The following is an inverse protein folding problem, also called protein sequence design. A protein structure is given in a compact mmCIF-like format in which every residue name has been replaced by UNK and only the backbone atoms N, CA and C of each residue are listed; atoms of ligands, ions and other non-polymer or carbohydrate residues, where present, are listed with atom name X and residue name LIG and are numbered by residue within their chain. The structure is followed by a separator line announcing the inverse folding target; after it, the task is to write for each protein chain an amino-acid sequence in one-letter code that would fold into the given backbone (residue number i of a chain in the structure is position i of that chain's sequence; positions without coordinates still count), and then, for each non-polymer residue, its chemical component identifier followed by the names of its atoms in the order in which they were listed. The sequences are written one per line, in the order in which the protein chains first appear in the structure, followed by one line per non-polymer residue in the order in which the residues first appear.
data_IF_711140073524
#
_entry.id   IF_711140073524
#
_cell.length_a   1.000
_cell.length_b   1.000
_cell.length_c   1.000
_cell.angle_alpha   90.00
_cell.angle_beta   90.00
_cell.angle_gamma   90.00
#
_symmetry.space_group_name_H-M   'P 1'
#
loop_
_entity.id
_entity.type
_entity.pdbx_description
1 polymer ?
#
# COMPACT_ATOMS: atom_id res chain seq x y z
N UNK A 1 15.16 8.95 -0.90
CA UNK A 1 14.26 9.01 -2.26
C UNK A 1 14.57 10.50 -3.11
N UNK A 2 15.65 10.88 -3.90
CA UNK A 2 15.51 12.21 -4.68
C UNK A 2 14.81 11.85 -6.17
N UNK A 3 13.55 13.19 -5.71
CA UNK A 3 12.63 13.47 -6.26
C UNK A 3 12.58 15.23 -6.73
N UNK A 4 12.75 15.19 -8.12
CA UNK A 4 12.74 16.49 -8.87
C UNK A 4 11.57 16.68 -9.51
N UNK A 5 10.89 17.97 -9.05
CA UNK A 5 9.28 17.85 -9.94
C UNK A 5 9.69 19.16 -11.05
N UNK A 6 9.53 18.82 -12.19
CA UNK A 6 9.69 19.41 -13.06
C UNK A 6 8.48 20.59 -13.34
N UNK A 7 7.08 20.23 -13.58
CA UNK A 7 5.75 20.74 -14.19
C UNK A 7 4.87 20.01 -13.23
N UNK A 8 3.94 20.53 -13.25
CA UNK A 8 2.78 19.72 -12.76
C UNK A 8 1.37 20.65 -13.04
N UNK A 9 0.72 20.49 -13.25
CA UNK A 9 -0.82 20.62 -13.71
C UNK A 9 -1.89 20.46 -12.85
N UNK A 10 -2.85 21.03 -12.57
CA UNK A 10 -4.31 20.55 -11.90
C UNK A 10 -5.64 20.70 -13.23
N UNK A 11 -6.14 19.63 -13.08
CA UNK A 11 -7.51 20.00 -13.52
C UNK A 11 -8.37 19.46 -12.89
N UNK A 12 -9.61 20.00 -12.32
CA UNK A 12 -10.87 19.69 -11.54
C UNK A 12 -12.45 19.07 -12.16
N UNK A 13 -12.46 18.07 -11.23
CA UNK A 13 -13.48 17.61 -11.83
C UNK A 13 -14.48 18.06 -10.68
N UNK A 14 -16.06 18.68 -10.99
CA UNK A 14 -17.34 18.76 -9.76
C UNK A 14 -18.30 17.81 -10.36
N UNK A 15 -18.60 17.39 -9.22
CA UNK A 15 -19.68 16.17 -9.29
C UNK A 15 -21.28 16.68 -9.32
N UNK A 16 -21.00 18.07 -9.80
CA UNK A 16 -22.60 18.70 -9.87
C UNK A 16 -23.06 18.69 -11.48
N UNK A 17 -21.97 19.18 -12.28
CA UNK A 17 -22.34 18.88 -13.85
C UNK A 17 -21.20 18.09 -13.94
N UNK A 18 -20.84 17.20 -13.51
CA UNK A 18 -19.76 16.24 -14.33
C UNK A 18 -18.88 16.91 -14.76
N UNK A 19 -18.79 18.01 -14.89
CA UNK A 19 -17.84 18.81 -15.91
C UNK A 19 -16.04 18.87 -15.05
N UNK A 20 -15.33 18.87 -16.47
CA UNK A 20 -14.28 19.05 -16.37
C UNK A 20 -13.45 20.56 -16.32
N UNK A 21 -12.74 20.99 -15.32
CA UNK A 21 -12.15 22.45 -15.37
C UNK A 21 -10.91 22.37 -15.82
N UNK A 22 -10.57 22.25 -17.28
CA UNK A 22 -9.17 22.01 -17.65
C UNK A 22 -8.62 23.62 -17.38
N UNK A 23 -7.03 23.13 -16.54
CA UNK A 23 -6.14 24.32 -16.81
C UNK A 23 -5.37 24.24 -18.03
N UNK A 24 -4.92 25.78 -18.48
CA UNK A 24 -4.25 26.27 -19.38
C UNK A 24 -2.80 26.41 -19.24
N UNK A 25 -2.73 26.40 -17.89
CA UNK A 25 -1.05 27.14 -17.05
C UNK A 25 -0.43 25.92 -15.87
N UNK A 26 0.76 25.90 -15.97
CA UNK A 26 1.50 25.23 -15.00
C UNK A 26 1.65 25.80 -13.86
N UNK A 27 1.46 25.59 -12.79
CA UNK A 27 1.79 25.40 -11.36
C UNK A 27 3.11 26.22 -11.67
N UNK A 28 3.03 27.19 -10.54
CA UNK A 28 4.05 28.03 -10.21
C UNK A 28 4.33 27.38 -8.90
N UNK A 29 5.31 26.45 -9.18
CA UNK A 29 6.33 25.26 -8.40
C UNK A 29 6.92 26.22 -7.26
N UNK A 30 6.37 26.52 -5.89
CA UNK A 30 7.05 27.12 -5.15
C UNK A 30 7.48 25.64 -4.06
N UNK A 31 8.71 26.61 -2.75
CA UNK A 31 9.11 25.02 -2.09
C UNK A 31 7.53 24.09 -1.51
N UNK A 32 6.82 24.54 -0.57
CA UNK A 32 5.66 24.09 -0.04
C UNK A 32 4.69 23.27 -1.00
N UNK A 33 4.36 23.63 -2.63
CA UNK A 33 3.96 22.85 -3.64
C UNK A 33 4.89 21.87 -4.15
N UNK A 34 6.11 21.93 -4.28
CA UNK A 34 7.32 20.79 -4.21
C UNK A 34 7.19 20.16 -3.08
N UNK A 35 7.34 20.40 -1.86
CA UNK A 35 7.40 19.63 -0.64
C UNK A 35 5.95 18.83 -1.00
N UNK A 36 4.88 19.15 -1.12
CA UNK A 36 3.46 18.76 -1.45
C UNK A 36 3.32 17.69 -2.32
N UNK A 37 3.64 17.84 -3.78
CA UNK A 37 3.91 17.03 -4.63
C UNK A 37 4.88 15.66 -4.21
N UNK A 38 6.06 15.98 -4.04
CA UNK A 38 7.05 15.19 -3.49
C UNK A 38 6.21 14.07 -2.97
N UNK A 39 5.92 14.40 -1.30
CA UNK A 39 5.35 13.68 -0.39
C UNK A 39 4.17 13.23 -0.98
N UNK A 40 3.04 12.97 -2.25
CA UNK A 40 2.44 12.62 -2.52
C UNK A 40 2.66 11.62 -3.87
N UNK A 41 3.96 11.90 -4.26
CA UNK A 41 4.35 10.66 -5.12
C UNK A 41 5.59 10.21 -3.95
N UNK A 42 5.95 10.66 -3.19
CA UNK A 42 6.49 8.91 -2.36
C UNK A 42 5.66 7.97 -1.74
N UNK A 43 4.78 8.80 -1.10
CA UNK A 43 3.62 7.74 -0.59
C UNK A 43 3.34 6.40 -1.52
N UNK A 44 3.02 6.80 -3.20
CA UNK A 44 3.02 5.57 -4.21
C UNK A 44 4.13 4.95 -3.91
N UNK A 45 5.26 4.77 -4.05
CA UNK A 45 6.21 4.14 -3.02
C UNK A 45 5.90 2.94 -1.88
N UNK A 46 4.86 3.04 -1.99
CA UNK A 46 4.75 1.58 -0.44
C UNK A 46 4.17 0.20 -0.68
N UNK A 47 4.15 -0.34 0.21
CA UNK A 47 3.52 -1.90 0.17
C UNK A 47 2.06 -2.14 -0.40
N UNK A 48 1.00 -0.88 -0.08
CA UNK A 48 0.04 -1.12 -0.74
C UNK A 48 0.14 -0.94 -2.41
N UNK A 49 1.26 -0.23 -2.67
CA UNK A 49 0.99 -0.05 -4.46
C UNK A 49 1.39 -1.08 -5.16
N UNK A 50 -0.01 -1.66 -6.33
CA UNK A 50 0.06 -2.65 -7.12
C UNK A 50 1.12 -2.27 -7.94
N UNK A 51 2.00 -3.60 -8.82
CA UNK A 51 3.02 -2.94 -9.40
C UNK A 51 2.76 -3.80 -11.01
N UNK A 52 3.81 -3.10 -12.37
CA UNK A 52 3.16 -3.69 -13.54
C UNK A 52 4.01 -3.18 -14.15
N UNK A 53 4.22 -3.27 -15.64
CA UNK A 53 5.17 -3.00 -16.81
C UNK A 53 3.61 -2.89 -17.64
N UNK A 54 3.99 -1.53 -18.41
CA UNK A 54 3.01 -1.27 -19.96
C UNK A 54 3.62 -2.04 -21.21
N UNK A 55 2.92 -3.19 -21.50
CA UNK A 55 3.28 -3.46 -22.96
C UNK A 55 3.60 -2.21 -24.08
N UNK A 56 4.34 -2.38 -24.96
CA UNK A 56 4.69 -1.50 -25.66
C UNK A 56 3.49 -0.62 -26.53
N UNK A 57 2.84 -1.33 -27.17
CA UNK A 57 1.23 -0.67 -27.64
C UNK A 57 0.11 -0.46 -26.77
N UNK A 58 0.40 -0.28 -25.21
CA UNK A 58 -0.42 -0.12 -24.34
C UNK A 58 -1.16 1.27 -24.93
N UNK A 59 -2.08 1.70 -25.44
CA UNK A 59 -3.30 2.71 -25.55
C UNK A 59 -3.03 3.90 -23.98
N UNK A 60 -3.28 3.52 -23.25
CA UNK A 60 -3.00 4.73 -22.20
C UNK A 60 -1.60 5.18 -22.31
N UNK A 61 -0.84 4.56 -22.33
CA UNK A 61 0.90 4.84 -22.16
C UNK A 61 1.35 5.53 -23.13
N UNK A 62 0.93 5.47 -24.33
CA UNK A 62 0.78 6.41 -25.88
C UNK A 62 0.42 7.64 -25.87
N UNK A 63 -0.50 7.80 -25.06
CA UNK A 63 -0.96 9.03 -24.63
C UNK A 63 -0.18 10.18 -23.85
N UNK A 64 0.77 9.63 -23.14
CA UNK A 64 2.04 9.84 -22.45
C UNK A 64 3.20 10.89 -22.84
N UNK A 65 3.19 12.09 -22.87
CA UNK A 65 4.19 12.42 -23.81
C UNK A 65 5.16 13.46 -23.53
N UNK A 66 5.94 14.01 -23.67
CA UNK A 66 6.77 15.52 -23.55
C UNK A 66 5.81 16.79 -23.28
N UNK A 67 4.90 16.77 -23.95
CA UNK A 67 3.82 17.81 -23.76
C UNK A 67 2.98 17.51 -22.75
N UNK A 68 2.77 17.87 -21.51
CA UNK A 68 2.24 17.29 -20.66
C UNK A 68 0.62 18.14 -20.32
N UNK A 69 0.42 19.61 -21.19
CA UNK A 69 -0.27 20.06 -21.31
C UNK A 69 -1.44 19.35 -22.23
N UNK A 70 -0.92 18.57 -23.30
CA UNK A 70 -1.30 17.68 -24.37
C UNK A 70 -1.97 16.67 -23.47
N UNK A 71 -0.88 15.72 -22.90
CA UNK A 71 -1.57 14.76 -22.14
C UNK A 71 -2.11 14.82 -20.62
N UNK A 72 -2.18 15.89 -20.03
CA UNK A 72 -3.04 15.95 -19.00
C UNK A 72 -4.37 16.04 -19.50
N UNK A 73 -4.94 17.06 -20.85
CA UNK A 73 -6.29 16.88 -21.24
C UNK A 73 -6.84 15.73 -21.61
N UNK A 74 -5.39 15.02 -22.43
CA UNK A 74 -6.50 14.06 -22.54
C UNK A 74 -6.47 12.67 -21.62
N UNK A 75 -5.95 12.59 -20.88
CA UNK A 75 -5.93 11.77 -19.52
C UNK A 75 -6.76 11.95 -18.52
N UNK A 76 -7.17 13.54 -18.43
CA UNK A 76 -8.57 13.36 -17.87
C UNK A 76 -9.72 13.41 -18.49
N UNK A 77 -9.95 13.90 -19.84
CA UNK A 77 -11.04 13.17 -20.49
C UNK A 77 -11.69 11.87 -20.57
N UNK A 78 -10.15 10.81 -20.47
CA UNK A 78 -10.34 9.38 -20.62
C UNK A 78 -10.67 8.58 -19.44
N UNK A 79 -10.12 9.69 -18.21
CA UNK A 79 -10.58 9.42 -16.49
C UNK A 79 -11.98 9.82 -16.38
N UNK A 80 -12.77 10.73 -17.08
CA UNK A 80 -13.73 11.31 -16.78
C UNK A 80 -14.86 10.24 -17.23
N UNK A 81 -14.71 9.85 -18.22
CA UNK A 81 -15.53 8.50 -18.87
C UNK A 81 -15.36 7.63 -18.61
N UNK A 82 -14.37 7.20 -17.36
CA UNK A 82 -14.76 5.78 -16.43
C UNK A 82 -15.21 6.47 -14.84
N UNK A 83 -14.79 7.29 -14.58
CA UNK A 83 -15.21 7.33 -13.34
C UNK A 83 -16.90 8.34 -13.03
N UNK A 84 -17.45 8.76 -13.84
CA UNK A 84 -18.67 9.20 -13.87
C UNK A 84 -19.49 8.24 -13.84
N UNK A 85 -19.33 7.12 -14.17
CA UNK A 85 -20.51 5.90 -13.85
C UNK A 85 -20.37 5.76 -11.91
N UNK A 86 -19.55 6.08 -11.46
CA UNK A 86 -19.66 5.94 -9.70
C UNK A 86 -20.44 6.28 -9.09
N UNK A 87 -21.67 5.64 -8.12
CA UNK A 87 -22.50 6.63 -7.41
C UNK A 87 -21.98 7.37 -6.46
N UNK A 88 -20.36 7.42 -5.89
CA UNK A 88 -19.96 8.33 -5.30
C UNK A 88 -19.07 9.16 -5.48
N UNK A 89 -19.66 10.04 -6.49
CA UNK A 89 -18.89 11.48 -6.83
C UNK A 89 -18.82 12.64 -5.59
N UNK A 90 -17.21 12.75 -5.78
CA UNK A 90 -16.80 13.58 -5.32
C UNK A 90 -16.03 15.19 -6.11
N UNK A 91 -15.64 16.31 -5.44
CA UNK A 91 -15.05 17.04 -5.89
C UNK A 91 -13.56 16.57 -6.34
N UNK A 92 -12.88 16.03 -7.18
CA UNK A 92 -11.57 16.08 -7.38
C UNK A 92 -10.55 16.64 -7.93
N UNK A 93 -9.44 16.70 -7.47
CA UNK A 93 -8.39 17.65 -8.62
C UNK A 93 -7.62 16.25 -8.92
N UNK A 94 -7.46 16.26 -10.53
CA UNK A 94 -6.27 15.49 -10.68
C UNK A 94 -5.41 16.05 -11.59
N UNK A 95 -4.08 15.77 -10.54
CA UNK A 95 -2.87 16.43 -10.64
C UNK A 95 -2.06 15.42 -11.02
N UNK A 96 -1.02 16.24 -11.95
CA UNK A 96 -0.36 15.66 -13.70
C UNK A 96 1.02 16.19 -13.23
N UNK A 97 1.75 15.20 -13.12
CA UNK A 97 3.40 15.59 -12.99
C UNK A 97 4.46 15.15 -13.85
N UNK A 98 5.26 15.58 -14.23
CA UNK A 98 6.38 15.30 -14.72
C UNK A 98 7.39 15.98 -13.29
N UNK A 99 8.39 14.78 -13.36
CA UNK A 99 9.39 14.68 -12.53
C UNK A 99 10.71 13.80 -12.69
N UNK A 100 11.47 14.38 -12.67
CA UNK A 100 12.74 12.86 -12.18
C UNK A 100 12.88 12.10 -10.87
N UNK A 101 12.92 11.26 -10.83
CA UNK A 101 13.27 10.13 -9.77
C UNK A 101 14.99 10.09 -9.61
N UNK A 102 16.12 9.87 -9.09
CA UNK A 102 17.62 9.37 -9.42
C UNK A 102 18.15 9.55 -10.75
N UNK A 103 17.44 10.72 -11.06
CA UNK A 103 17.88 11.25 -12.76
C UNK A 103 16.89 10.59 -13.76
N UNK A 104 16.12 9.60 -13.60
CA UNK A 104 15.47 8.97 -14.50
C UNK A 104 14.04 9.87 -14.54
N UNK A 105 13.22 10.25 -16.15
CA UNK A 105 12.19 10.75 -16.30
C UNK A 105 10.78 9.71 -15.73
N UNK A 106 10.19 10.38 -15.38
CA UNK A 106 8.89 9.82 -14.32
C UNK A 106 7.72 10.48 -14.74
N UNK A 107 6.44 9.89 -14.90
CA UNK A 107 5.39 10.64 -15.10
C UNK A 107 4.39 10.09 -13.92
N UNK A 108 3.76 11.12 -13.04
CA UNK A 108 2.71 10.91 -11.78
C UNK A 108 1.43 11.72 -12.48
N UNK A 109 0.28 10.10 -12.26
CA UNK A 109 -1.28 11.06 -12.44
C UNK A 109 -1.86 10.58 -10.89
N UNK A 110 -1.88 11.80 -10.30
CA UNK A 110 -2.70 11.67 -8.71
C UNK A 110 -4.23 11.77 -8.84
N UNK A 111 -5.14 11.02 -8.27
CA UNK A 111 -6.70 11.88 -8.10
C UNK A 111 -6.39 11.77 -6.42
N UNK A 112 -7.06 13.41 -6.35
CA UNK A 112 -7.12 13.75 -4.93
C UNK A 112 -8.74 14.50 -4.56
N UNK A 113 -9.66 13.80 -4.10
CA UNK A 113 -10.93 13.87 -3.80
C UNK A 113 -10.39 15.20 -2.55
N UNK A 114 -11.25 16.38 -2.73
CA UNK A 114 -11.26 17.67 -2.01
C UNK A 114 -11.77 17.43 -1.27
N UNK A 115 -11.87 17.90 0.27
CA UNK A 115 -11.96 17.89 1.53
C UNK A 115 -12.99 19.15 2.28
N UNK A 116 -13.79 19.04 2.83
CA UNK A 116 -14.30 20.10 3.67
C UNK A 116 -13.51 19.97 5.36
N UNK A 117 -13.19 21.16 5.71
CA UNK A 117 -12.21 21.58 6.57
C UNK A 117 -12.84 22.46 7.45
N UNK A 118 -12.54 22.57 9.12
CA UNK A 118 -12.75 23.63 9.74
C UNK A 118 -11.14 24.53 9.69
N UNK A 119 -11.55 25.91 9.45
CA UNK A 119 -10.33 26.54 9.39
C UNK A 119 -10.48 27.90 10.38
N UNK A 120 -9.56 28.22 11.47
CA UNK A 120 -9.40 29.29 12.53
C UNK A 120 -9.10 30.16 11.53
N UNK A 121 -10.45 31.69 11.19
CA UNK A 121 -9.80 32.80 10.58
C UNK A 121 -9.48 33.67 11.34
N UNK A 122 -8.02 33.91 11.56
CA UNK A 122 -7.67 35.21 12.19
C UNK A 122 -8.53 36.76 12.07
N UNK A 123 -9.24 37.37 12.35
CA UNK A 123 -9.77 38.18 13.07
C UNK A 123 -10.94 38.23 12.97
N UNK A 124 -11.95 37.30 13.10
CA UNK A 124 -13.20 37.54 13.16
C UNK A 124 -13.10 37.08 15.12
N UNK A 125 -13.80 37.85 15.53
CA UNK A 125 -13.98 37.65 17.45
C UNK A 125 -15.18 36.66 17.63
N UNK A 126 -16.46 36.80 17.01
CA UNK A 126 -17.68 36.34 17.26
C UNK A 126 -17.49 35.01 16.62
N UNK A 127 -17.13 34.88 15.42
CA UNK A 127 -17.28 33.73 15.23
C UNK A 127 -16.10 33.05 14.65
N UNK A 128 -14.98 33.29 14.84
CA UNK A 128 -13.39 32.69 14.89
C UNK A 128 -12.91 31.12 13.62
N UNK A 129 -13.92 30.60 13.19
CA UNK A 129 -14.16 28.53 12.95
C UNK A 129 -15.08 29.26 11.75
N UNK A 130 -14.63 28.56 10.97
CA UNK A 130 -15.68 28.55 9.56
C UNK A 130 -15.04 27.51 8.90
N UNK A 131 -16.35 26.41 8.21
CA UNK A 131 -15.97 25.42 7.46
C UNK A 131 -15.42 25.74 5.81
N UNK A 132 -14.32 25.59 5.32
CA UNK A 132 -14.25 25.87 4.50
C UNK A 132 -14.29 24.19 2.98
N UNK A 133 -14.50 24.81 1.88
CA UNK A 133 -14.72 23.05 0.98
C UNK A 133 -13.60 23.45 0.09
N UNK A 134 -13.44 22.53 -0.76
CA UNK A 134 -12.29 22.21 -1.99
C UNK A 134 -10.78 22.79 -1.43
N UNK A 135 -10.56 21.78 0.12
CA UNK A 135 -9.43 22.15 0.54
C UNK A 135 -8.65 20.57 -0.20
N UNK A 136 -6.90 20.53 -0.11
CA UNK A 136 -6.36 19.36 -0.19
C UNK A 136 -6.16 18.77 0.97
N UNK A 137 -5.95 17.54 0.99
CA UNK A 137 -5.93 16.84 2.20
C UNK A 137 -4.10 16.85 2.67
N UNK A 138 -3.76 17.20 3.61
CA UNK A 138 -2.53 17.48 4.22
C UNK A 138 -1.47 16.74 3.59
N UNK A 139 -0.44 17.03 3.95
CA UNK A 139 0.93 16.58 3.12
C UNK A 139 0.97 15.29 4.15
N UNK A 140 0.65 14.77 4.97
CA UNK A 140 0.58 13.48 5.73
C UNK A 140 -0.07 12.42 4.86
N UNK A 141 -1.33 12.60 4.28
CA UNK A 141 -2.28 11.71 3.61
C UNK A 141 -1.40 11.37 2.29
N UNK A 142 -2.07 10.58 1.80
CA UNK A 142 -1.48 10.05 0.25
C UNK A 142 -2.72 10.31 -0.54
N UNK A 143 -2.38 10.43 -1.84
CA UNK A 143 -3.78 10.63 -2.50
C UNK A 143 -4.55 9.63 -2.64
N UNK A 144 -6.09 9.53 -3.57
CA UNK A 144 -6.76 9.00 -3.11
C UNK A 144 -6.93 7.53 -4.38
N UNK A 145 -5.46 8.04 -5.15
CA UNK A 145 -6.08 7.12 -6.69
C UNK A 145 -4.20 7.35 -7.14
N UNK A 146 -3.77 6.91 -7.44
CA UNK A 146 -2.05 7.57 -7.73
C UNK A 146 -1.61 6.17 -8.89
N UNK A 147 -0.99 6.96 -10.20
CA UNK A 147 -0.31 6.06 -11.16
C UNK A 147 1.10 6.72 -10.64
N UNK A 148 2.39 6.16 -10.65
CA UNK A 148 3.49 6.60 -11.26
C UNK A 148 4.38 5.70 -12.39
N UNK A 149 4.69 6.18 -12.90
CA UNK A 149 5.30 5.53 -14.05
C UNK A 149 6.97 6.24 -14.63
N UNK A 150 7.43 4.87 -14.70
CA UNK A 150 8.94 5.22 -15.15
C UNK A 150 8.99 5.11 -16.73
N UNK A 151 9.49 6.45 -17.37
CA UNK A 151 9.00 6.83 -19.08
C UNK A 151 10.10 6.11 -19.54
N UNK A 152 11.35 5.10 -18.86
CA UNK A 152 12.34 4.40 -20.04
C UNK A 152 11.39 2.75 -20.08
N UNK A 153 11.74 2.90 -18.26
CA UNK A 153 11.23 0.88 -18.61
C UNK A 153 9.62 0.54 -18.60
N UNK A 154 9.23 1.44 -18.57
CA UNK A 154 7.39 1.68 -18.46
C UNK A 154 7.16 0.71 -17.20
N UNK A 155 7.85 0.16 -16.41
CA UNK A 155 7.18 -0.36 -15.08
C UNK A 155 6.63 1.10 -14.37
N UNK A 156 5.38 0.78 -13.65
CA UNK A 156 4.84 1.56 -12.45
C UNK A 156 4.36 1.09 -11.60
N UNK A 157 3.85 1.93 -10.77
CA UNK A 157 3.19 1.77 -9.21
C UNK A 157 1.94 2.51 -9.22
N UNK A 158 1.01 1.48 -9.04
CA UNK A 158 -1.09 2.02 -8.85
C UNK A 158 -1.30 2.13 -7.63
N UNK A 159 -1.82 3.08 -7.23
CA UNK A 159 -2.89 2.99 -5.56
C UNK A 159 -4.21 2.87 -6.87
N UNK A 160 -5.02 2.40 -6.63
CA UNK A 160 -6.36 2.54 -6.82
C UNK A 160 -7.83 1.73 -5.71
N UNK A 161 -9.02 2.40 -5.84
CA UNK A 161 -9.96 2.26 -5.51
C UNK A 161 -10.90 1.68 -6.10
N UNK A 162 -11.81 0.50 -5.41
CA UNK A 162 -12.85 -0.09 -6.32
C UNK A 162 -14.26 0.85 -6.30
N UNK A 163 -14.59 1.19 -7.00
CA UNK A 163 -15.98 2.34 -7.40
C UNK A 163 -16.78 1.36 -7.77
N UNK A 164 -18.05 1.69 -6.38
CA UNK A 164 -19.44 1.02 -6.99
C UNK A 164 -20.43 1.44 -8.04
N UNK A 165 -20.95 0.59 -9.19
CA UNK A 165 -21.32 1.06 -9.99
C UNK A 165 -22.33 -0.49 -10.67
N UNK A 166 -23.75 0.07 -10.36
CA UNK A 166 -24.44 -1.51 -10.57
C UNK A 166 -24.54 -2.18 -9.98
N UNK A 167 -24.69 -1.82 -8.43
CA UNK A 167 -24.44 -2.70 -7.08
C UNK A 167 -23.47 -3.73 -7.14
N UNK A 168 -21.97 -3.26 -8.39
CA UNK A 168 -21.04 -4.50 -8.24
C UNK A 168 -19.64 -3.59 -8.25
N UNK A 169 -18.79 -3.94 -7.19
CA UNK A 169 -17.52 -3.01 -6.85
C UNK A 169 -16.68 -3.45 -8.54
N UNK A 170 -16.06 -2.61 -8.96
CA UNK A 170 -15.17 -2.55 -10.24
C UNK A 170 -14.05 -1.65 -10.23
N UNK A 171 -12.84 -2.55 -10.61
CA UNK A 171 -11.47 -1.84 -10.39
C UNK A 171 -11.03 -0.93 -11.69
N UNK A 172 -11.89 0.32 -11.75
CA UNK A 172 -12.27 1.30 -13.30
C UNK A 172 -10.59 1.06 -13.44
N UNK A 173 -9.27 1.88 -12.58
CA UNK A 173 -8.27 2.79 -13.11
C UNK A 173 -7.94 1.39 -13.66
N UNK A 174 -7.32 0.31 -13.28
CA UNK A 174 -6.39 -0.70 -13.62
C UNK A 174 -7.45 -1.28 -15.18
N UNK A 175 -8.43 -2.00 -14.47
CA UNK A 175 -9.12 -2.49 -15.67
C UNK A 175 -9.54 -1.85 -16.82
N UNK A 176 -10.05 -0.45 -16.98
CA UNK A 176 -10.96 0.20 -17.59
C UNK A 176 -9.90 1.31 -18.34
N UNK A 177 -9.23 2.34 -17.08
CA UNK A 177 -8.92 3.26 -18.06
C UNK A 177 -7.46 3.18 -18.40
N UNK A 178 -6.55 2.03 -17.52
CA UNK A 178 -5.16 1.41 -18.02
C UNK A 178 -5.22 0.62 -18.88
N UNK A 179 -6.18 -0.16 -18.58
CA UNK A 179 -5.84 -1.34 -19.49
C UNK A 179 -5.00 -2.21 -19.40
N UNK A 180 -4.88 -2.82 -17.89
CA UNK A 180 -3.43 -3.50 -17.26
C UNK A 180 -4.05 -4.26 -16.26
N UNK A 181 -3.22 -5.59 -16.19
CA UNK A 181 -3.80 -6.27 -14.97
C UNK A 181 -1.84 -6.55 -14.11
N UNK A 182 -2.10 -5.51 -12.73
CA UNK A 182 -1.42 -5.89 -12.73
C UNK A 182 -0.93 -6.58 -11.28
N UNK A 183 0.48 -6.72 -10.68
CA UNK A 183 0.21 -7.20 -9.65
C UNK A 183 0.12 -7.11 -8.45
N UNK A 184 -0.57 -8.03 -7.56
CA UNK A 184 -1.00 -7.49 -6.39
C UNK A 184 0.19 -7.15 -5.30
N UNK A 185 -0.28 -6.07 -4.66
CA UNK A 185 0.62 -5.10 -4.42
C UNK A 185 1.31 -6.07 -2.97
N UNK A 186 2.62 -6.27 -2.46
CA UNK A 186 3.25 -6.58 -1.08
C UNK A 186 2.88 -6.66 0.12
N UNK A 187 1.75 -5.74 0.56
CA UNK A 187 0.95 -6.10 1.29
C UNK A 187 -0.40 -7.22 1.78
N UNK A 188 -0.77 -7.24 0.44
CA UNK A 188 -1.38 -8.45 -0.04
C UNK A 188 -1.28 -9.19 0.24
N UNK A 189 0.26 -9.30 -0.87
CA UNK A 189 0.52 -11.17 -1.55
C UNK A 189 1.11 -11.38 -0.03
N UNK A 190 1.97 -10.59 1.25
CA UNK A 190 1.66 -10.64 2.11
C UNK A 190 1.15 -11.82 3.24
N UNK A 191 -0.41 -11.08 2.92
CA UNK A 191 -1.99 -11.78 3.51
C UNK A 191 -2.04 -12.83 2.91
N UNK A 192 -1.86 -12.86 1.86
CA UNK A 192 -2.38 -14.01 1.01
C UNK A 192 -1.59 -15.74 1.51
N UNK A 193 -0.44 -15.18 1.32
CA UNK A 193 1.10 -15.97 2.20
C UNK A 193 0.57 -16.19 3.70
N UNK A 194 0.60 -15.70 4.64
CA UNK A 194 0.04 -15.54 5.56
C UNK A 194 -1.54 -16.80 6.05
N UNK A 195 -2.61 -16.06 4.90
CA UNK A 195 -3.78 -16.80 5.30
C UNK A 195 -3.33 -18.16 5.04
N UNK A 196 -3.22 -18.27 3.58
CA UNK A 196 -2.64 -19.68 2.94
C UNK A 196 -1.55 -21.10 3.50
N UNK A 197 -0.80 -20.44 4.43
CA UNK A 197 0.22 -21.41 5.38
C UNK A 197 -1.15 -21.52 6.46
N UNK A 198 -1.53 -20.69 7.08
CA UNK A 198 -2.54 -20.81 7.95
C UNK A 198 -3.54 -22.03 7.54
N UNK A 199 -4.42 -21.78 6.65
CA UNK A 199 -5.26 -23.06 6.30
C UNK A 199 -4.75 -24.54 6.27
N UNK A 200 -3.80 -23.97 5.80
CA UNK A 200 -2.80 -25.52 5.65
C UNK A 200 -2.38 -26.17 6.99
N UNK A 201 -1.76 -25.42 7.94
CA UNK A 201 -1.50 -25.92 9.44
C UNK A 201 -2.88 -26.29 9.89
N UNK A 202 -3.86 -25.88 9.83
CA UNK A 202 -4.98 -26.16 10.02
C UNK A 202 -5.44 -27.76 9.80
N UNK A 203 -5.40 -28.05 8.80
CA UNK A 203 -5.09 -29.18 7.72
C UNK A 203 -4.73 -30.23 8.33
N UNK A 204 -3.36 -29.92 8.50
CA UNK A 204 -2.54 -30.88 9.37
C UNK A 204 -2.36 -30.74 10.68
N UNK A 205 -3.41 -30.24 11.46
CA UNK A 205 -3.84 -30.54 12.91
C UNK A 205 -2.44 -29.95 13.50
N UNK A 206 -1.84 -28.57 13.34
CA UNK A 206 -0.28 -28.11 13.64
C UNK A 206 -0.88 -27.28 14.49
N UNK A 207 0.04 -27.33 15.79
CA UNK A 207 -0.89 -26.14 16.37
C UNK A 207 -0.77 -24.76 16.45
N UNK A 208 -1.76 -23.75 16.44
CA UNK A 208 -2.28 -22.74 15.79
C UNK A 208 -1.11 -21.87 16.24
N UNK A 209 -0.91 -21.29 17.38
CA UNK A 209 -0.31 -20.55 18.31
C UNK A 209 1.32 -20.69 17.77
N UNK A 210 1.82 -21.67 18.05
CA UNK A 210 3.43 -22.02 17.64
C UNK A 210 3.29 -21.25 15.75
N UNK A 211 2.53 -21.92 15.26
CA UNK A 211 2.48 -22.15 13.71
C UNK A 211 2.41 -20.65 13.31
N UNK A 212 1.76 -19.45 14.26
CA UNK A 212 1.42 -18.29 13.64
C UNK A 212 2.88 -17.86 13.54
N UNK A 213 3.54 -17.76 15.16
CA UNK A 213 4.88 -17.04 15.21
C UNK A 213 5.95 -17.16 14.13
N UNK A 214 6.01 -19.26 13.78
CA UNK A 214 6.52 -19.44 12.72
C UNK A 214 6.72 -18.69 11.25
N UNK A 215 5.46 -18.50 11.33
CA UNK A 215 4.67 -17.68 9.85
C UNK A 215 5.30 -16.38 9.98
N UNK A 216 5.05 -15.86 11.08
CA UNK A 216 6.23 -14.00 11.21
C UNK A 216 7.26 -14.02 11.14
N UNK A 217 8.03 -15.13 11.59
CA UNK A 217 9.79 -14.88 11.75
C UNK A 217 10.18 -15.67 10.25
N UNK A 218 9.48 -16.28 9.96
CA UNK A 218 9.92 -16.82 8.39
C UNK A 218 9.97 -15.85 7.33
N UNK A 219 8.65 -15.16 7.53
CA UNK A 219 8.59 -13.83 6.66
C UNK A 219 9.77 -12.96 7.22
N UNK A 220 10.01 -11.90 8.35
CA UNK A 220 10.75 -11.34 8.84
C UNK A 220 12.15 -11.90 8.67
N UNK A 221 12.50 -12.87 8.80
CA UNK A 221 13.95 -13.37 7.64
C UNK A 221 13.99 -13.01 6.48
N UNK A 222 13.21 -13.91 5.49
CA UNK A 222 13.24 -13.52 4.13
C UNK A 222 13.39 -12.12 3.96
N UNK A 223 12.52 -11.51 4.56
CA UNK A 223 12.04 -9.84 4.19
C UNK A 223 13.73 -9.49 4.67
N UNK A 224 14.36 -9.64 5.76
CA UNK A 224 15.71 -8.93 6.50
C UNK A 224 16.68 -9.14 5.46
N UNK A 225 16.57 -10.75 5.27
CA UNK A 225 18.20 -11.69 4.44
C UNK A 225 18.21 -10.99 2.96
N UNK A 226 17.09 -10.94 2.23
CA UNK A 226 16.47 -11.28 0.92
C UNK A 226 15.97 -9.97 0.26
N UNK A 227 15.91 -9.47 1.13
CA UNK A 227 14.68 -8.18 0.81
C UNK A 227 13.12 -8.43 -0.58
N UNK A 228 13.48 -10.28 -0.03
CA UNK A 228 12.02 -10.58 -1.44
C UNK A 228 11.11 -11.41 -0.37
N UNK A 229 10.29 -11.89 -0.72
CA UNK A 229 9.47 -13.21 -0.34
C UNK A 229 9.16 -13.93 -1.36
N UNK A 230 9.70 -15.10 -1.29
CA UNK A 230 9.81 -16.03 -2.20
C UNK A 230 8.76 -17.20 -1.82
N UNK A 231 7.45 -17.84 -2.42
CA UNK A 231 6.32 -18.75 -1.61
C UNK A 231 7.45 -20.06 -1.82
N UNK A 232 8.37 -20.24 -2.55
CA UNK A 232 9.42 -21.50 -2.40
C UNK A 232 9.97 -21.73 -1.28
N UNK A 233 10.63 -20.75 -0.83
CA UNK A 233 11.81 -20.30 0.41
C UNK A 233 10.65 -20.57 1.11
N UNK A 234 9.54 -19.64 1.41
CA UNK A 234 8.24 -20.00 2.99
C UNK A 234 8.48 -21.39 3.28
N UNK A 235 7.70 -22.22 2.14
CA UNK A 235 7.48 -23.25 2.25
C UNK A 235 8.24 -24.14 2.87
N UNK A 236 9.54 -23.56 2.83
CA UNK A 236 10.64 -24.82 3.10
C UNK A 236 10.71 -24.64 4.58
N UNK A 237 10.80 -23.22 5.31
CA UNK A 237 10.60 -22.58 6.17
C UNK A 237 9.73 -23.45 7.01
N UNK A 238 8.14 -23.22 6.45
CA UNK A 238 6.65 -23.57 7.57
C UNK A 238 6.68 -24.74 7.69
N UNK A 239 7.43 -25.76 6.60
CA UNK A 239 6.77 -27.18 6.48
C UNK A 239 8.07 -28.33 6.01
N UNK A 240 9.03 -27.57 6.80
CA UNK A 240 10.51 -28.54 6.57
C UNK A 240 10.40 -29.99 6.53
N UNK A 241 9.49 -30.42 7.83
CA UNK A 241 9.38 -31.59 7.59
C UNK A 241 7.76 -32.29 7.49
N UNK A 242 7.21 -31.75 6.86
CA UNK A 242 6.23 -32.04 5.65
C UNK A 242 6.09 -31.77 4.48
N UNK A 243 6.20 -32.97 3.60
CA UNK A 243 6.84 -31.94 1.97
C UNK A 243 4.77 -32.20 1.50
N UNK A 244 4.37 -32.90 1.91
CA UNK A 244 2.57 -32.85 1.17
C UNK A 244 2.28 -31.20 1.58
N UNK A 245 2.42 -30.85 2.87
CA UNK A 245 2.51 -29.31 3.07
C UNK A 245 2.53 -27.92 2.34
N UNK A 246 3.94 -28.32 2.23
CA UNK A 246 4.53 -27.69 1.41
C UNK A 246 4.43 -27.56 0.24
N UNK A 247 4.00 -29.04 -0.78
CA UNK A 247 3.68 -28.32 -2.30
C UNK A 247 1.99 -28.50 -2.13
N UNK A 248 1.20 -28.65 -1.12
CA UNK A 248 0.14 -27.73 -0.88
C UNK A 248 0.09 -25.92 -0.76
N UNK A 249 0.89 -25.78 -0.53
CA UNK A 249 1.28 -24.37 0.06
C UNK A 249 1.57 -23.89 -1.34
N UNK A 250 2.59 -24.11 -1.99
CA UNK A 250 3.08 -23.79 -3.39
C UNK A 250 1.92 -23.57 -4.23
N UNK A 251 1.47 -24.85 -4.40
CA UNK A 251 0.36 -24.77 -5.15
C UNK A 251 -1.10 -23.89 -4.61
N UNK A 252 -1.50 -23.95 -3.68
CA UNK A 252 -2.79 -22.64 -3.84
C UNK A 252 -1.57 -21.50 -3.86
N UNK A 253 -0.95 -20.92 -3.42
CA UNK A 253 0.03 -19.79 -3.40
C UNK A 253 0.50 -18.67 -4.50
N UNK A 254 0.42 -19.89 -5.76
CA UNK A 254 0.95 -19.91 -7.31
C UNK A 254 -0.32 -18.86 -8.04
N UNK A 255 -1.60 -19.53 -7.60
CA UNK A 255 -2.70 -18.26 -8.30
C UNK A 255 -2.61 -16.95 -7.90
N UNK A 256 -2.23 -16.70 -6.62
CA UNK A 256 -2.43 -15.69 -6.44
C UNK A 256 -0.84 -14.76 -5.99
N UNK A 257 0.11 -15.29 -6.11
CA UNK A 257 1.59 -14.66 -5.57
C UNK A 257 2.44 -15.79 -6.23
N UNK A 258 2.92 -15.74 -7.81
CA UNK A 258 3.09 -16.93 -8.77
C UNK A 258 4.65 -17.02 -8.67
N UNK A 259 5.53 -15.49 -8.85
CA UNK A 259 6.36 -14.72 -8.09
C UNK A 259 7.00 -14.39 -6.82
N UNK A 260 8.17 -14.22 -6.78
CA UNK A 260 9.16 -13.75 -5.63
C UNK A 260 8.50 -12.00 -5.34
N UNK A 261 7.89 -11.63 -4.42
CA UNK A 261 7.79 -10.47 -4.26
C UNK A 261 8.66 -9.51 -3.86
N UNK A 262 9.31 -8.34 -4.52
CA UNK A 262 10.32 -7.78 -4.47
C UNK A 262 10.10 -6.57 -3.70
N UNK A 263 10.98 -5.99 -2.87
CA UNK A 263 10.58 -4.67 -1.95
C UNK A 263 11.90 -3.55 -2.87
N UNK A 264 12.36 -3.33 -3.82
CA UNK A 264 13.34 -2.71 -4.35
C UNK A 264 13.35 -1.31 -4.31
N UNK A 265 12.34 -1.07 -4.40
CA UNK A 265 11.50 0.65 -4.79
C UNK A 265 10.62 0.82 -3.18
N UNK A 266 10.42 0.21 -2.49
CA UNK A 266 9.86 0.25 -0.79
C UNK A 266 10.66 0.18 -0.13
N UNK A 267 9.86 1.17 0.64
CA UNK A 267 10.91 1.02 2.61
C UNK A 267 10.09 -0.29 2.91
N UNK A 268 10.78 -1.27 2.88
CA UNK A 268 10.58 -2.73 3.66
C UNK A 268 10.68 -2.49 5.39
N UNK A 269 11.00 -1.14 5.92
CA UNK A 269 11.18 -1.45 7.37
C UNK A 269 10.24 -0.65 8.07
N UNK A 270 8.52 -0.79 7.25
CA UNK A 270 7.83 -0.67 7.49
C UNK A 270 7.10 -2.11 7.68
N UNK A 271 6.96 -3.16 7.46
CA UNK A 271 6.95 -4.48 7.02
C UNK A 271 7.79 -5.36 8.30
N UNK A 272 9.11 -4.79 8.19
CA UNK A 272 10.02 -5.40 9.26
C UNK A 272 9.47 -5.08 10.71
N UNK A 273 9.43 -3.74 11.01
CA UNK A 273 9.00 -3.76 12.35
C UNK A 273 7.61 -4.15 12.40
N UNK A 274 6.67 -4.15 11.83
CA UNK A 274 5.53 -4.68 11.91
C UNK A 274 5.67 -6.53 12.15
N UNK A 275 6.39 -7.18 11.85
CA UNK A 275 7.11 -8.65 11.66
C UNK A 275 7.99 -9.01 12.89
N UNK A 276 8.47 -7.98 13.39
CA UNK A 276 9.58 -8.17 14.37
C UNK A 276 9.25 -8.01 15.70
N UNK A 277 7.84 -7.75 15.56
CA UNK A 277 7.19 -7.99 17.10
C UNK A 277 5.73 -8.69 17.48
N UNK A 278 5.62 -10.27 18.04
CA UNK A 278 4.37 -10.49 18.32
C UNK A 278 3.68 -9.80 19.58
N UNK A 279 2.88 -9.31 19.33
CA UNK A 279 2.02 -8.71 20.17
C UNK A 279 0.50 -9.65 20.70
N UNK A 280 0.65 -9.90 22.23
CA UNK A 280 -0.29 -11.30 22.53
C UNK A 280 -1.34 -10.07 23.28
N UNK A 281 -2.51 -10.54 23.54
CA UNK A 281 -3.67 -10.12 24.17
C UNK A 281 -4.28 -11.25 24.89
N UNK A 282 -4.05 -11.33 26.37
CA UNK A 282 -4.45 -12.54 27.46
C UNK A 282 -5.95 -12.03 27.47
N UNK A 283 -6.49 -13.56 28.18
CA UNK A 283 -8.05 -13.23 28.17
C UNK A 283 -8.24 -12.50 29.35
N UNK A 284 -7.55 -12.37 30.60
CA UNK A 284 -7.35 -11.57 31.75
C UNK A 284 -7.05 -9.89 31.16
N UNK A 285 -6.84 -9.73 29.93
CA UNK A 285 -6.70 -8.44 29.85
C UNK A 285 -5.03 -7.70 29.39
N UNK A 286 -3.98 -8.79 30.33
CA UNK A 286 -2.68 -8.57 29.58
C UNK A 286 -2.46 -7.80 28.64
N UNK A 287 -1.91 -7.34 28.25
CA UNK A 287 -1.01 -7.22 26.83
C UNK A 287 0.17 -6.78 26.72
N UNK A 288 0.75 -8.17 26.13
CA UNK A 288 2.71 -8.45 25.60
C UNK A 288 3.11 -8.14 24.44
N UNK A 289 3.88 -7.40 24.36
CA UNK A 289 4.82 -7.28 23.17
C UNK A 289 6.20 -8.14 23.14
N UNK A 290 6.29 -8.98 22.63
CA UNK A 290 7.51 -10.09 22.55
C UNK A 290 8.26 -10.13 21.52
N UNK A 291 9.50 -9.54 21.11
CA UNK A 291 10.35 -10.00 19.84
C UNK A 291 10.21 -11.46 19.41
N UNK A 292 9.98 -11.74 18.17
CA UNK A 292 9.99 -12.60 17.73
C UNK A 292 10.50 -14.09 18.34
N UNK A 293 12.16 -13.23 17.91
CA UNK A 293 13.61 -14.24 18.14
C UNK A 293 13.10 -14.21 19.89
N UNK A 294 13.07 -13.84 20.57
CA UNK A 294 12.25 -14.16 21.80
C UNK A 294 11.66 -15.33 22.29
N UNK A 295 10.37 -15.11 21.48
CA UNK A 295 8.77 -15.99 21.14
C UNK A 295 9.26 -17.48 21.14
N UNK A 296 10.41 -17.31 20.05
CA UNK A 296 10.85 -18.89 19.51
C UNK A 296 11.45 -19.53 20.52
N UNK A 297 12.34 -18.70 21.57
CA UNK A 297 13.56 -19.47 22.10
C UNK A 297 12.95 -19.67 23.86
N UNK A 298 12.69 -20.80 23.87
CA UNK A 298 11.85 -21.78 25.10
C UNK A 298 12.15 -21.45 26.05
N UNK A 299 13.70 -21.18 26.00
CA UNK A 299 14.46 -20.86 27.38
C UNK A 299 14.46 -18.98 27.81
N UNK A 300 13.93 -18.24 27.31
CA UNK A 300 13.36 -17.14 27.34
C UNK A 300 12.23 -17.20 27.66
N UNK A 301 11.14 -17.22 26.71
CA UNK A 301 9.52 -17.45 26.99
C UNK A 301 8.71 -18.79 26.80
N UNK A 302 8.57 -19.61 27.90
CA UNK A 302 7.99 -20.72 27.59
C UNK A 302 5.97 -20.79 28.06
N UNK A 303 5.01 -21.50 26.80
CA UNK A 303 3.69 -21.18 26.56
C UNK A 303 3.64 -22.55 27.49
N UNK A 304 3.43 -22.94 28.54
CA UNK A 304 2.79 -24.07 28.81
C UNK A 304 1.37 -24.41 28.83
N UNK A 305 0.56 -25.16 28.35
CA UNK A 305 -0.75 -25.57 28.65
C UNK A 305 -0.92 -26.25 29.68
N UNK A 306 -2.13 -26.16 30.49
CA UNK A 306 -2.22 -26.82 31.94
C UNK A 306 -3.25 -27.88 31.90
N UNK A 307 -3.06 -28.37 32.71
CA UNK A 307 -4.87 -29.84 32.36
C UNK A 307 -5.98 -29.60 32.64
N UNK A 308 -6.10 -28.11 32.90
CA UNK A 308 -7.28 -27.70 32.87
C UNK A 308 -8.07 -27.23 31.34
N UNK A 309 -7.16 -26.73 30.55
CA UNK A 309 -7.35 -25.90 29.79
C UNK A 309 -6.53 -24.53 29.69
N UNK A 310 -6.06 -24.01 30.66
CA UNK A 310 -5.73 -22.42 30.32
C UNK A 310 -3.98 -22.53 30.43
N UNK A 311 -3.69 -21.76 30.04
CA UNK A 311 -2.48 -20.97 29.44
C UNK A 311 -1.36 -20.39 30.26
N UNK A 312 -0.39 -20.97 30.79
CA UNK A 312 0.53 -19.93 31.50
C UNK A 312 1.70 -19.60 30.72
N UNK A 313 1.96 -18.89 30.89
CA UNK A 313 3.55 -17.99 30.25
C UNK A 313 4.60 -17.65 31.67
N UNK A 314 5.43 -18.30 31.14
CA UNK A 314 6.68 -17.94 31.92
C UNK A 314 8.00 -17.36 30.91
N UNK A 315 7.91 -16.11 31.33
CA UNK A 315 9.63 -15.35 31.24
C UNK A 315 10.63 -15.28 31.88
N UNK A 316 11.76 -16.20 31.09
CA UNK A 316 12.67 -16.58 31.71
C UNK A 316 13.94 -15.28 31.67
N UNK A 317 14.78 -15.69 32.43
CA UNK A 317 16.34 -14.96 32.71
C UNK A 317 16.25 -13.52 32.29
N UNK A 318 15.51 -12.71 32.96
CA UNK A 318 15.03 -11.30 33.58
C UNK A 318 16.19 -11.12 34.99
N UNK A 319 17.16 -10.28 34.13
CA UNK A 319 18.09 -9.54 34.98
C UNK A 319 17.47 -8.20 35.93
N UNK A 320 16.85 -7.35 35.18
CA UNK A 320 16.13 -6.34 35.89
C UNK A 320 14.69 -5.86 35.31
N UNK A 321 13.78 -5.82 36.48
CA UNK A 321 12.93 -5.24 35.58
C UNK A 321 12.17 -3.32 35.95
N UNK A 322 12.05 -2.62 34.98
CA UNK A 322 11.91 -1.54 34.96
C UNK A 322 10.50 -0.87 34.54
N UNK A 323 9.67 0.12 35.27
CA UNK A 323 8.81 0.39 35.25
C UNK A 323 8.74 1.77 34.16
N UNK A 324 8.33 2.10 32.26
CA UNK A 324 8.16 2.83 31.76
C UNK A 324 7.56 4.23 32.32
#
# INVERSE_FOLDING_TARGET
MDIYIKKAIIHQFSPDDTELFLADKFLNITPKIEEYLRKKIERVYSDEAKTGIFEEENPFFNHITEDLLETSVTLANLWKEEFSISENLKTNDLVFVQFSKEGVEHFAFLRIALRETLTHLGGEVDNPIKLTQNNLPGFGTGADEALVVNLQSRKYHLIEKRIKYNGTFLNYFSENLLAVAPKISPKKSIKELEKTAQRIAESFNTDDFQFQSKVKSAIFNNLEENNELSPEKLANDLFDNNLTARLSFIDQVKEAVPEPVQFDEIDASRQLKKFENQKLSLSNGIELIVPNNVYQDAESVEFIQNDNGTYSILIKNIEDIQSK
#
